data_IF_630302784319
#
_entry.id   IF_630302784319
#
_cell.length_a   1.000
_cell.length_b   1.000
_cell.length_c   1.000
_cell.angle_alpha   90.00
_cell.angle_beta   90.00
_cell.angle_gamma   90.00
#
_symmetry.space_group_name_H-M   'P 1'
#
loop_
_entity.id
_entity.type
_entity.pdbx_description
1 polymer ?
#
# COMPACT_ATOMS: atom_id res chain seq x y z
N UNK A 1 26.26 19.73 -5.63
CA UNK A 1 26.29 20.84 -7.10
C UNK A 1 25.19 21.46 -6.86
N UNK A 2 24.87 22.98 -6.89
CA UNK A 2 23.88 23.57 -6.91
C UNK A 2 23.18 23.88 -7.94
N UNK A 3 22.27 23.95 -8.65
CA UNK A 3 21.26 24.19 -10.11
C UNK A 3 21.57 25.50 -10.19
N UNK A 4 22.40 26.36 -10.25
CA UNK A 4 22.93 27.82 -11.09
C UNK A 4 22.05 27.80 -12.28
N UNK A 5 21.46 29.00 -12.66
CA UNK A 5 20.79 29.51 -13.89
C UNK A 5 21.83 29.45 -15.26
N UNK A 6 23.10 29.18 -15.63
CA UNK A 6 24.26 29.06 -16.38
C UNK A 6 24.29 27.36 -16.60
N UNK A 7 23.72 26.16 -15.76
CA UNK A 7 24.21 25.07 -16.45
C UNK A 7 23.25 24.72 -17.97
N UNK A 8 24.32 24.14 -18.99
CA UNK A 8 23.71 23.95 -20.54
C UNK A 8 21.70 23.41 -20.49
N UNK A 9 21.19 23.84 -21.08
CA UNK A 9 19.80 22.91 -20.63
C UNK A 9 20.07 21.06 -21.11
N UNK A 10 20.99 20.89 -22.16
CA UNK A 10 21.22 19.62 -22.03
C UNK A 10 21.73 18.44 -20.93
N UNK A 11 22.12 19.63 -20.20
CA UNK A 11 22.84 18.62 -18.55
C UNK A 11 21.96 18.79 -17.20
N UNK A 12 21.04 19.75 -16.96
CA UNK A 12 20.21 20.16 -16.83
C UNK A 12 18.49 18.83 -16.96
N UNK A 13 18.22 18.94 -18.29
CA UNK A 13 17.67 17.81 -18.95
C UNK A 13 18.34 16.13 -18.65
N UNK A 14 19.88 16.16 -18.64
CA UNK A 14 19.99 14.86 -18.42
C UNK A 14 19.82 14.34 -17.26
N UNK A 15 20.09 15.33 -16.25
CA UNK A 15 20.28 14.98 -14.71
C UNK A 15 18.51 15.17 -14.30
N UNK A 16 17.57 15.91 -14.77
CA UNK A 16 15.82 15.17 -14.62
C UNK A 16 15.40 14.13 -14.96
N UNK A 17 15.79 13.38 -16.67
CA UNK A 17 15.68 12.55 -17.10
C UNK A 17 16.51 10.95 -15.82
N UNK A 18 17.69 11.25 -15.78
CA UNK A 18 18.09 10.37 -14.94
C UNK A 18 17.31 10.08 -13.44
N UNK A 19 17.14 11.40 -13.16
CA UNK A 19 16.40 11.32 -11.73
C UNK A 19 15.19 10.56 -11.79
N UNK A 20 14.44 11.05 -12.73
CA UNK A 20 12.89 10.66 -13.23
C UNK A 20 12.58 8.91 -13.44
N UNK A 21 13.83 8.38 -14.04
CA UNK A 21 14.01 6.85 -15.03
C UNK A 21 13.57 6.19 -13.52
N UNK A 22 13.99 5.85 -12.75
CA UNK A 22 14.00 5.17 -11.37
C UNK A 22 12.21 5.25 -11.12
N UNK A 23 12.01 6.18 -11.17
CA UNK A 23 10.77 6.65 -10.54
C UNK A 23 9.41 6.37 -11.45
N UNK A 24 9.82 6.66 -12.95
CA UNK A 24 8.95 6.06 -14.21
C UNK A 24 8.67 4.48 -13.79
N UNK A 25 10.12 3.92 -13.44
CA UNK A 25 9.99 2.64 -13.51
C UNK A 25 9.62 1.78 -12.33
N UNK A 26 9.75 2.05 -10.95
CA UNK A 26 8.84 2.41 -10.17
C UNK A 26 7.07 1.93 -10.36
N UNK A 27 6.76 3.01 -11.09
CA UNK A 27 5.38 3.48 -11.07
C UNK A 27 4.82 2.23 -12.33
N UNK A 28 5.39 2.47 -13.05
CA UNK A 28 5.12 1.13 -14.10
C UNK A 28 5.07 -0.29 -13.42
N UNK A 29 5.95 -0.69 -12.99
CA UNK A 29 5.88 -1.85 -12.28
C UNK A 29 4.83 -1.90 -11.54
N UNK A 30 4.62 -0.87 -10.30
CA UNK A 30 3.17 -1.33 -9.33
C UNK A 30 2.04 -0.67 -10.29
N UNK A 31 2.09 -0.27 -11.42
CA UNK A 31 0.64 -0.23 -12.32
C UNK A 31 0.29 -1.53 -12.69
N UNK A 32 1.77 -2.24 -13.65
CA UNK A 32 1.55 -3.81 -14.16
C UNK A 32 1.30 -4.41 -12.89
N UNK A 33 1.77 -4.77 -11.57
CA UNK A 33 1.36 -5.22 -10.60
C UNK A 33 -0.47 -5.13 -10.52
N UNK A 34 -1.08 -3.62 -10.23
CA UNK A 34 -2.37 -3.68 -10.66
C UNK A 34 -2.70 -4.07 -11.62
N UNK A 35 -2.33 -4.18 -12.42
CA UNK A 35 -3.25 -4.81 -13.82
C UNK A 35 -2.99 -6.50 -14.18
N UNK A 36 -2.32 -6.59 -13.72
CA UNK A 36 -2.36 -8.40 -14.03
C UNK A 36 -3.39 -9.13 -13.06
N UNK A 37 -4.09 -8.75 -12.26
CA UNK A 37 -5.21 -9.41 -12.02
C UNK A 37 -6.36 -9.21 -12.51
N UNK A 38 -6.28 -8.54 -14.15
CA UNK A 38 -8.11 -8.16 -14.34
C UNK A 38 -8.15 -9.08 -15.60
N UNK A 39 -7.09 -9.97 -16.38
CA UNK A 39 -7.69 -10.57 -17.65
C UNK A 39 -7.34 -11.81 -18.03
N UNK A 40 -8.54 -12.67 -17.76
CA UNK A 40 -8.65 -14.22 -17.91
C UNK A 40 -9.57 -14.82 -17.67
N UNK A 41 -10.78 -14.06 -18.21
CA UNK A 41 -12.03 -14.34 -18.55
C UNK A 41 -13.16 -13.87 -19.30
N UNK A 42 -12.72 -13.94 -20.81
CA UNK A 42 -13.61 -14.23 -21.98
C UNK A 42 -12.98 -15.17 -23.26
N UNK A 43 -13.67 -16.24 -22.85
CA UNK A 43 -14.03 -17.01 -23.97
C UNK A 43 -14.84 -17.97 -23.95
N UNK A 44 -15.97 -17.91 -24.89
CA UNK A 44 -16.89 -18.52 -25.63
C UNK A 44 -17.92 -19.02 -25.32
N UNK A 45 -19.29 -19.31 -24.84
CA UNK A 45 -20.30 -20.13 -24.63
C UNK A 45 -20.73 -20.08 -26.08
N UNK A 46 -20.52 -21.62 -26.91
CA UNK A 46 -20.99 -21.84 -28.20
C UNK A 46 -20.98 -23.58 -28.21
N UNK A 47 -22.17 -23.88 -27.84
CA UNK A 47 -22.72 -24.91 -28.46
C UNK A 47 -24.06 -26.15 -27.65
N UNK A 48 -24.74 -25.47 -29.02
CA UNK A 48 -26.49 -26.24 -28.70
C UNK A 48 -26.33 -27.47 -28.86
N UNK A 49 -27.73 -28.20 -28.19
CA UNK A 49 -28.11 -29.09 -28.85
C UNK A 49 -27.73 -30.49 -28.14
N UNK A 50 -28.88 -31.13 -27.57
CA UNK A 50 -30.07 -32.73 -27.71
C UNK A 50 -29.44 -33.85 -27.15
N UNK A 51 -30.19 -34.64 -26.34
CA UNK A 51 -30.98 -35.48 -26.08
C UNK A 51 -30.95 -36.32 -25.06
N UNK A 52 -32.47 -36.82 -24.54
CA UNK A 52 -33.17 -38.14 -24.39
C UNK A 52 -33.28 -38.50 -22.65
N UNK A 53 -34.47 -38.46 -22.43
CA UNK A 53 -35.40 -39.43 -21.73
C UNK A 53 -34.97 -40.41 -20.68
N UNK A 54 -35.54 -40.12 -19.47
CA UNK A 54 -35.93 -41.50 -18.44
C UNK A 54 -35.66 -42.14 -17.18
N UNK A 55 -36.67 -42.24 -16.11
CA UNK A 55 -36.80 -42.92 -15.12
C UNK A 55 -35.84 -42.34 -13.95
N UNK A 56 -36.41 -42.74 -12.21
CA UNK A 56 -37.51 -42.81 -11.87
C UNK A 56 -36.64 -43.52 -10.71
N UNK A 57 -36.88 -43.31 -9.36
CA UNK A 57 -36.25 -43.62 -7.86
C UNK A 57 -36.16 -43.27 -6.57
N UNK A 58 -36.87 -43.40 -5.98
CA UNK A 58 -37.17 -42.84 -4.42
C UNK A 58 -35.33 -43.30 -3.52
N UNK A 59 -35.31 -42.54 -2.54
CA UNK A 59 -35.20 -42.83 -1.56
C UNK A 59 -33.55 -42.38 -0.69
N UNK A 60 -33.80 -41.27 0.17
CA UNK A 60 -32.65 -41.11 1.34
C UNK A 60 -31.55 -41.47 1.18
N UNK A 61 -30.33 -40.53 1.25
CA UNK A 61 -29.36 -40.87 2.23
C UNK A 61 -28.33 -39.68 2.73
N UNK A 62 -28.20 -39.37 3.33
CA UNK A 62 -26.59 -38.01 3.89
C UNK A 62 -25.63 -38.18 2.99
N UNK A 63 -24.90 -36.95 3.27
CA UNK A 63 -23.97 -36.93 3.37
C UNK A 63 -23.20 -35.57 2.40
N UNK A 64 -22.49 -34.78 3.35
CA UNK A 64 -20.96 -34.41 2.85
C UNK A 64 -21.01 -33.48 1.44
N UNK A 65 -21.52 -31.91 1.45
CA UNK A 65 -20.97 -31.20 0.11
C UNK A 65 -20.56 -30.09 1.15
N UNK A 66 -19.25 -30.23 1.73
CA UNK A 66 -18.53 -28.74 2.51
C UNK A 66 -16.87 -29.08 1.96
N UNK A 67 -16.66 -28.86 0.67
CA UNK A 67 -14.87 -28.88 0.22
C UNK A 67 -14.35 -27.99 -0.74
N UNK A 68 -15.42 -27.50 -1.31
CA UNK A 68 -14.70 -26.29 -2.36
C UNK A 68 -14.90 -25.12 -2.63
N UNK A 69 -15.11 -24.64 -1.77
CA UNK A 69 -15.58 -22.70 -1.53
C UNK A 69 -14.38 -22.22 -0.84
N UNK A 70 -13.30 -22.77 -0.41
CA UNK A 70 -12.01 -22.55 0.26
C UNK A 70 -10.44 -21.83 -0.51
N UNK A 71 -10.81 -22.34 -1.78
CA UNK A 71 -9.47 -21.71 -2.56
C UNK A 71 -9.70 -20.06 -3.30
N UNK A 72 -11.15 -19.90 -3.87
CA UNK A 72 -11.22 -18.47 -4.50
C UNK A 72 -11.43 -16.85 -3.21
N UNK A 73 -11.53 -17.74 -1.88
CA UNK A 73 -11.95 -16.53 -0.96
C UNK A 73 -10.66 -16.02 -0.64
N UNK A 74 -9.62 -16.86 -0.57
CA UNK A 74 -8.13 -16.52 -0.32
C UNK A 74 -7.19 -15.69 -1.26
N UNK A 75 -7.60 -15.68 -2.49
CA UNK A 75 -7.35 -15.31 -3.55
C UNK A 75 -7.81 -14.04 -3.76
N UNK A 76 -9.15 -13.85 -3.07
CA UNK A 76 -10.13 -12.57 -3.22
C UNK A 76 -9.34 -11.37 -2.00
N UNK A 77 -9.48 -12.14 -1.24
CA UNK A 77 -8.49 -11.32 0.31
C UNK A 77 -7.00 -10.58 -0.41
N UNK A 78 -6.72 -11.72 -1.08
CA UNK A 78 -5.02 -11.42 -1.04
C UNK A 78 -4.86 -10.48 -1.94
N UNK A 79 -5.82 -10.17 -3.20
CA UNK A 79 -6.09 -9.45 -4.22
C UNK A 79 -6.00 -8.00 -3.26
N UNK A 80 -7.02 -8.48 -2.60
CA UNK A 80 -7.57 -6.51 -1.88
C UNK A 80 -6.63 -6.27 -0.88
N UNK A 81 -6.11 -6.75 -0.29
CA UNK A 81 -4.48 -6.54 0.45
C UNK A 81 -3.43 -6.08 -0.22
N UNK A 82 -3.34 -6.47 -1.59
CA UNK A 82 -1.75 -5.71 -2.59
C UNK A 82 -2.87 -4.71 -2.76
N UNK A 83 -3.88 -4.19 -3.50
CA UNK A 83 -4.84 -3.13 -3.66
C UNK A 83 -4.82 -2.22 -2.57
N UNK A 84 -4.81 -2.38 -1.06
CA UNK A 84 -4.77 -1.64 0.07
C UNK A 84 -3.35 -0.76 0.28
N UNK A 85 -2.41 -2.06 -0.20
CA UNK A 85 -0.84 -1.71 0.31
C UNK A 85 -0.44 -0.74 -0.68
N UNK A 86 -0.95 -1.03 -2.05
CA UNK A 86 -0.20 -0.37 -2.77
C UNK A 86 -0.93 0.98 -3.09
N UNK A 87 -2.47 1.26 -2.56
CA UNK A 87 -2.92 2.63 -2.54
C UNK A 87 -2.56 3.25 -1.32
N UNK A 88 -1.54 2.79 -0.03
CA UNK A 88 -1.27 3.51 1.11
C UNK A 88 0.69 3.58 0.59
N UNK A 89 1.15 3.02 -0.23
CA UNK A 89 2.80 3.27 -0.60
C UNK A 89 2.07 4.85 -1.49
N UNK A 90 1.16 4.69 -2.96
CA UNK A 90 1.55 5.57 -2.95
C UNK A 90 0.75 6.82 -2.78
N UNK A 91 -0.14 6.76 -1.46
CA UNK A 91 -0.43 7.90 -0.74
C UNK A 91 0.58 8.51 -0.35
N UNK A 92 1.24 7.38 0.78
CA UNK A 92 2.38 7.99 1.47
C UNK A 92 3.35 8.34 0.83
N UNK A 93 4.08 8.27 -0.27
CA UNK A 93 5.01 8.84 -1.39
C UNK A 93 4.23 9.94 -1.38
N UNK A 94 3.04 10.46 -1.99
CA UNK A 94 2.53 11.46 -2.55
C UNK A 94 2.41 12.85 -1.67
N UNK A 95 2.16 12.33 -0.47
CA UNK A 95 2.89 13.10 0.88
C UNK A 95 3.92 13.42 1.37
N UNK A 96 4.73 12.86 1.32
CA UNK A 96 6.46 12.32 1.67
C UNK A 96 7.04 13.09 0.77
N UNK A 97 6.93 13.06 -0.45
CA UNK A 97 8.01 13.96 -1.46
C UNK A 97 8.48 15.08 -1.50
N UNK A 98 7.38 15.89 -1.15
CA UNK A 98 7.36 17.17 -0.58
C UNK A 98 8.23 17.77 0.71
N UNK A 99 8.31 16.88 1.33
CA UNK A 99 8.94 16.99 2.78
C UNK A 99 10.52 16.49 3.14
N UNK A 100 10.60 14.97 1.78
CA UNK A 100 12.02 14.67 2.52
C UNK A 100 12.83 14.89 2.06
N UNK A 101 12.84 16.36 0.79
CA UNK A 101 14.20 16.76 0.45
C UNK A 101 14.71 17.98 1.70
N UNK A 102 13.57 18.44 2.88
CA UNK A 102 13.62 19.31 3.14
C UNK A 102 14.61 19.40 4.32
N UNK A 103 15.27 20.21 5.29
CA UNK A 103 15.76 20.39 6.31
C UNK A 103 15.04 20.18 7.55
N UNK A 104 14.18 20.38 7.51
CA UNK A 104 13.38 20.42 8.72
C UNK A 104 13.08 19.39 9.25
N UNK A 105 13.01 17.99 8.62
CA UNK A 105 12.77 16.79 8.76
C UNK A 105 14.04 16.43 9.87
N UNK A 106 15.52 16.19 9.02
CA UNK A 106 16.25 16.48 9.68
C UNK A 106 16.44 17.09 11.20
N UNK A 107 16.44 18.45 11.15
CA UNK A 107 16.24 19.35 12.57
C UNK A 107 15.27 19.05 13.31
N UNK A 108 14.35 18.66 12.93
CA UNK A 108 13.30 17.86 13.92
C UNK A 108 13.72 16.35 14.66
N UNK A 109 14.13 15.66 13.99
CA UNK A 109 15.02 14.55 14.19
C UNK A 109 15.57 14.15 15.51
N UNK A 110 16.70 15.89 14.91
CA UNK A 110 17.97 16.15 16.33
C UNK A 110 17.78 16.40 17.50
N UNK A 111 16.13 17.28 17.31
CA UNK A 111 15.70 18.00 18.58
C UNK A 111 14.49 17.24 19.37
N UNK A 112 14.12 15.78 18.80
CA UNK A 112 13.80 14.97 19.29
C UNK A 112 14.45 13.71 20.48
N UNK A 113 14.28 13.82 21.75
CA UNK A 113 14.98 12.50 22.74
C UNK A 113 14.41 11.52 21.98
N UNK A 114 15.21 10.13 22.74
CA UNK A 114 14.47 8.81 22.35
C UNK A 114 13.08 8.67 22.63
N UNK A 115 12.73 8.82 23.80
CA UNK A 115 11.26 9.04 24.78
C UNK A 115 10.19 9.67 23.69
N UNK A 116 10.67 10.93 23.12
CA UNK A 116 9.57 11.62 22.27
C UNK A 116 9.76 11.04 20.68
N UNK A 117 10.74 10.25 20.71
CA UNK A 117 10.57 9.45 19.38
C UNK A 117 9.38 8.14 19.07
N UNK A 118 9.78 7.64 20.86
CA UNK A 118 8.47 6.14 21.00
C UNK A 118 7.06 6.82 20.78
N UNK A 119 6.72 8.06 21.71
CA UNK A 119 5.96 8.78 22.00
C UNK A 119 4.97 9.38 20.03
N UNK A 120 5.90 9.40 19.51
CA UNK A 120 5.77 9.88 17.76
C UNK A 120 4.98 8.35 17.05
N UNK A 121 6.19 7.55 17.17
CA UNK A 121 5.54 6.39 16.93
C UNK A 121 4.13 5.54 17.53
N UNK A 122 3.95 6.18 18.65
CA UNK A 122 2.40 5.91 19.13
C UNK A 122 1.66 6.49 18.37
N UNK A 123 1.89 7.86 19.06
CA UNK A 123 0.84 8.49 18.32
C UNK A 123 0.68 8.54 16.33
N UNK A 124 1.91 8.03 15.68
CA UNK A 124 1.59 7.65 14.35
C UNK A 124 0.34 6.37 14.37
N UNK A 125 0.72 5.53 15.15
CA UNK A 125 -0.23 4.17 14.94
C UNK A 125 -1.60 4.63 15.46
N UNK A 126 -1.53 5.58 16.21
CA UNK A 126 -2.98 6.07 16.80
C UNK A 126 -3.50 6.80 15.52
N UNK A 127 -3.11 7.48 15.17
CA UNK A 127 -3.35 8.98 13.92
C UNK A 127 -3.77 7.50 12.67
N UNK A 128 -2.58 6.67 12.40
CA UNK A 128 -3.36 5.55 11.11
C UNK A 128 -4.28 5.11 11.32
N UNK A 129 -4.50 4.44 12.55
CA UNK A 129 -5.33 3.69 13.18
C UNK A 129 -6.86 4.31 13.17
N UNK A 130 -7.09 5.50 13.82
CA UNK A 130 -8.41 6.44 13.76
C UNK A 130 -8.77 6.64 12.07
N UNK A 131 -7.61 6.85 11.35
CA UNK A 131 -8.37 7.28 9.89
C UNK A 131 -9.23 6.23 9.14
N UNK A 132 -7.94 4.99 9.00
CA UNK A 132 -8.54 4.02 8.70
C UNK A 132 -10.07 3.30 9.56
N UNK A 133 -9.66 3.96 10.97
CA UNK A 133 -11.03 3.25 11.95
C UNK A 133 -12.15 3.89 10.91
N UNK A 134 -12.24 5.77 11.36
CA UNK A 134 -13.27 6.11 10.73
C UNK A 134 -14.09 5.64 9.44
N UNK A 135 -12.89 5.64 8.45
CA UNK A 135 -13.09 5.09 7.08
C UNK A 135 -14.17 4.06 7.09
N UNK A 136 -13.87 3.49 7.94
CA UNK A 136 -14.13 1.28 8.06
C UNK A 136 -15.50 1.81 8.61
N UNK A 137 -15.85 2.72 9.46
CA UNK A 137 -17.40 2.86 9.31
C UNK A 137 -18.40 3.37 8.09
N UNK A 138 -17.98 4.11 7.30
CA UNK A 138 -18.32 4.87 6.42
C UNK A 138 -19.08 3.73 5.45
N UNK A 139 -17.74 2.64 5.43
CA UNK A 139 -18.16 1.32 4.28
C UNK A 139 -18.83 0.09 5.28
N UNK A 140 -20.03 0.40 5.87
CA UNK A 140 -20.25 -0.72 7.03
C UNK A 140 -21.21 -1.49 6.08
N UNK A 141 -22.17 -1.19 4.95
CA UNK A 141 -22.96 -1.41 4.12
C UNK A 141 -22.45 -3.13 3.83
N UNK A 142 -21.18 -3.31 2.94
CA UNK A 142 -20.61 -4.39 2.61
C UNK A 142 -19.76 -4.99 3.16
N UNK A 143 -19.60 -4.77 4.68
CA UNK A 143 -18.78 -5.86 5.74
C UNK A 143 -19.34 -6.91 6.37
N UNK A 144 -20.51 -7.66 5.49
CA UNK A 144 -21.51 -8.33 6.26
C UNK A 144 -20.78 -9.98 6.66
N UNK A 145 -19.62 -10.34 5.48
CA UNK A 145 -19.49 -11.44 5.21
C UNK A 145 -17.94 -11.86 5.21
N UNK A 146 -16.90 -11.26 5.55
CA UNK A 146 -15.64 -11.82 5.86
C UNK A 146 -14.86 -11.54 6.53
N UNK A 147 -14.48 -12.54 8.14
CA UNK A 147 -13.55 -12.55 8.97
C UNK A 147 -12.46 -13.58 9.25
N UNK A 148 -11.52 -12.69 8.40
CA UNK A 148 -10.30 -13.48 8.09
C UNK A 148 -9.25 -12.93 9.73
N UNK A 149 -8.58 -14.04 10.49
CA UNK A 149 -7.66 -13.50 11.30
C UNK A 149 -6.67 -12.68 10.91
N UNK A 150 -6.51 -12.23 10.02
CA UNK A 150 -5.64 -10.95 9.01
C UNK A 150 -6.51 -9.95 9.09
N UNK A 151 -7.82 -9.91 8.90
CA UNK A 151 -8.70 -8.64 8.84
C UNK A 151 -9.00 -7.86 10.04
N UNK A 152 -8.30 -8.12 11.12
CA UNK A 152 -8.18 -7.03 12.50
C UNK A 152 -7.52 -5.71 11.76
N UNK A 153 -8.73 -4.68 12.52
CA UNK A 153 -7.91 -3.73 12.42
C UNK A 153 -7.01 -3.19 12.81
N UNK A 154 -5.93 -3.52 13.31
CA UNK A 154 -4.86 -3.25 14.27
C UNK A 154 -3.69 -4.17 13.20
N UNK A 155 -3.88 -5.19 12.76
CA UNK A 155 -2.54 -5.93 11.95
C UNK A 155 -2.63 -5.06 10.64
N UNK A 156 -3.84 -4.42 9.86
CA UNK A 156 -3.73 -4.25 8.78
C UNK A 156 -3.14 -2.65 9.35
N UNK A 157 -3.44 -1.93 10.23
CA UNK A 157 -2.85 -0.51 10.63
C UNK A 157 -1.33 -0.92 10.68
N UNK A 158 -0.95 -2.03 11.23
CA UNK A 158 0.41 -1.99 11.61
C UNK A 158 1.22 -2.35 9.79
N UNK A 159 0.95 -3.21 9.05
CA UNK A 159 1.26 -3.09 7.84
C UNK A 159 1.10 -1.92 7.38
N UNK A 160 0.40 -0.99 7.17
CA UNK A 160 0.00 0.14 6.11
C UNK A 160 1.26 1.16 7.00
N UNK A 161 1.59 1.10 8.16
CA UNK A 161 2.54 2.04 8.97
C UNK A 161 4.17 1.43 8.74
N UNK A 162 4.55 0.36 8.14
CA UNK A 162 5.47 -0.50 8.00
C UNK A 162 5.63 0.33 6.31
N UNK A 163 4.78 0.04 5.64
CA UNK A 163 4.78 0.19 4.25
C UNK A 163 5.13 1.63 3.85
N UNK A 164 4.08 2.90 4.76
CA UNK A 164 4.86 4.38 5.63
C UNK A 164 6.18 4.39 5.61
N UNK A 165 6.27 3.88 6.24
CA UNK A 165 8.09 3.77 6.79
C UNK A 165 9.12 3.60 5.63
N UNK A 166 8.60 2.42 5.00
CA UNK A 166 9.25 2.27 3.87
C UNK A 166 9.39 2.81 2.73
N UNK A 167 8.50 3.66 2.45
CA UNK A 167 8.13 5.26 2.00
C UNK A 167 9.10 5.84 1.81
N UNK A 168 9.68 6.38 3.37
CA UNK A 168 9.70 7.35 4.20
C UNK A 168 11.30 7.06 4.14
N UNK A 169 11.65 5.92 4.30
CA UNK A 169 13.20 5.50 4.09
C UNK A 169 13.52 5.75 2.48
N UNK A 170 12.32 5.15 1.66
CA UNK A 170 12.83 5.40 0.41
C UNK A 170 13.24 6.44 0.21
N UNK A 171 12.28 7.52 -0.01
CA UNK A 171 12.62 9.05 -0.45
C UNK A 171 13.47 9.48 0.74
N UNK A 172 14.31 9.19 1.96
CA UNK A 172 15.11 9.70 2.86
C UNK A 172 16.67 9.69 2.07
N UNK A 173 16.24 8.33 1.70
CA UNK A 173 17.50 7.15 0.40
C UNK A 173 17.77 7.94 -0.42
N UNK A 174 17.07 8.48 -1.73
CA UNK A 174 16.88 8.88 -2.64
C UNK A 174 17.35 10.41 -2.72
N UNK A 175 16.86 11.42 -1.20
CA UNK A 175 16.83 12.74 -1.99
C UNK A 175 18.44 13.45 -0.43
N UNK A 176 18.53 12.32 0.43
CA UNK A 176 19.70 12.78 1.47
C UNK A 176 20.49 12.02 1.12
N UNK A 177 20.54 11.42 0.71
CA UNK A 177 22.17 10.20 0.49
C UNK A 177 22.63 9.87 2.02
N UNK A 178 21.72 8.91 2.55
CA UNK A 178 21.57 8.58 3.90
C UNK A 178 23.18 7.94 4.42
N UNK A 179 24.09 8.97 5.07
CA UNK A 179 25.36 8.71 5.15
C UNK A 179 25.56 9.02 6.39
N UNK A 180 24.76 9.60 7.40
CA UNK A 180 24.48 9.46 8.60
C UNK A 180 25.01 8.34 9.43
N UNK A 181 24.98 8.65 10.56
CA UNK A 181 24.74 7.56 11.45
C UNK A 181 23.33 6.86 11.23
N UNK A 182 23.68 5.49 11.52
CA UNK A 182 22.13 4.77 11.34
C UNK A 182 20.93 5.06 12.62
N UNK A 183 21.36 5.50 13.32
CA UNK A 183 20.22 6.45 14.56
C UNK A 183 19.83 7.75 14.03
N UNK A 184 20.72 7.91 13.72
CA UNK A 184 19.78 9.75 12.96
C UNK A 184 19.02 9.14 11.79
N UNK A 185 19.09 8.83 10.52
CA UNK A 185 18.48 8.24 9.53
C UNK A 185 16.95 7.37 10.23
N UNK A 186 16.99 6.32 11.39
CA UNK A 186 16.22 6.39 11.75
C UNK A 186 15.24 6.77 12.67
N UNK A 187 16.00 7.73 13.33
CA UNK A 187 14.80 9.38 13.65
C UNK A 187 14.31 10.11 12.59
N UNK A 188 15.01 10.62 11.14
CA UNK A 188 14.43 10.84 10.39
C UNK A 188 13.67 9.96 9.64
N UNK A 189 13.32 9.34 9.05
CA UNK A 189 12.73 8.04 8.90
C UNK A 189 10.98 8.09 10.21
N UNK A 190 11.44 8.35 11.16
CA UNK A 190 9.92 8.10 11.85
C UNK A 190 9.31 9.31 12.01
N UNK A 191 10.09 10.35 12.20
CA UNK A 191 9.54 12.09 11.80
C UNK A 191 8.95 11.85 10.64
N UNK A 192 9.87 11.56 9.20
CA UNK A 192 8.81 11.64 7.89
C UNK A 192 7.42 10.78 7.81
N UNK A 193 7.92 9.83 8.67
CA UNK A 193 6.97 8.74 8.87
C UNK A 193 5.42 9.05 9.58
N UNK A 194 5.40 9.86 9.71
CA UNK A 194 4.39 10.74 10.87
C UNK A 194 3.33 11.46 9.48
N UNK A 195 3.95 12.28 8.57
CA UNK A 195 3.50 12.79 7.12
C UNK A 195 2.85 11.54 6.30
N UNK A 196 4.37 10.80 5.92
CA UNK A 196 3.86 9.41 5.37
C UNK A 196 2.50 8.64 5.58
N UNK A 197 2.48 8.37 6.71
CA UNK A 197 1.09 7.63 7.66
C UNK A 197 0.05 8.40 7.06
N UNK A 198 -0.44 9.61 7.27
CA UNK A 198 -1.31 10.26 7.00
C UNK A 198 -1.36 10.31 5.61
N UNK A 199 -0.66 10.37 4.46
CA UNK A 199 -0.39 10.14 2.63
C UNK A 199 -1.30 8.99 2.66
N UNK A 200 -0.53 7.74 3.34
CA UNK A 200 -0.82 6.31 3.10
C UNK A 200 -1.89 6.20 3.18
N UNK A 201 -2.67 6.24 4.76
CA UNK A 201 -3.82 5.83 5.38
C UNK A 201 -5.26 6.90 4.21
N UNK A 202 -4.93 8.02 4.37
CA UNK A 202 -5.83 8.72 2.76
C UNK A 202 -5.43 7.76 2.13
N UNK A 203 -4.61 7.29 1.01
CA UNK A 203 -4.11 6.89 -0.52
C UNK A 203 -5.20 5.49 -0.29
N UNK A 204 -5.34 4.77 0.51
CA UNK A 204 -6.51 4.09 0.97
C UNK A 204 -7.94 3.72 0.88
N UNK A 205 -8.25 5.26 1.46
CA UNK A 205 -9.57 5.66 1.41
C UNK A 205 -9.92 5.75 -0.07
N UNK A 206 -9.25 5.73 -0.75
CA UNK A 206 -9.52 6.26 -2.35
C UNK A 206 -9.40 5.77 -3.02
N UNK A 207 -8.67 4.74 -3.11
CA UNK A 207 -8.72 3.26 -3.94
C UNK A 207 -10.07 2.15 -3.95
#
# INVERSE_FOLDING_TARGET
DEINGRTPLGEALGKIVYEALPFCIGIGVAAHILRGGRDESDDDTESEDDTGDKDDGSEDDTGDEDAEADENAADEGLNGTVVDLGATLIGAVVISLPMAPTDEIAALAASLDPTRLLALIGLTLVAGYGIVFVAGFSNQEQRHSQQGIFQRPLSETVAAYLVALGAAWAMLALFQNAGGPWTATLSEVVVLGLPATIGGAAGRLVA
#
